data_IF_231805976927
#
_entry.id   IF_231805976927
#
_cell.length_a   1.000
_cell.length_b   1.000
_cell.length_c   1.000
_cell.angle_alpha   90.00
_cell.angle_beta   90.00
_cell.angle_gamma   90.00
#
_symmetry.space_group_name_H-M   'P 1'
#
loop_
_entity.id
_entity.type
_entity.pdbx_description
1 polymer ?
#
# COMPACT_ATOMS: atom_id res chain seq x y z
N UNK A 1 -24.26 28.88 -13.30
CA UNK A 1 -22.74 28.63 -13.16
C UNK A 1 -22.03 27.12 -13.00
N UNK A 2 -21.49 27.74 -14.29
CA UNK A 2 -20.92 25.54 -14.78
C UNK A 2 -19.97 25.70 -13.61
N UNK A 3 -19.98 24.52 -12.79
CA UNK A 3 -19.55 24.02 -12.19
C UNK A 3 -18.31 23.48 -13.38
N UNK A 4 -16.71 24.12 -12.88
CA UNK A 4 -15.62 23.49 -13.88
C UNK A 4 -15.09 22.47 -13.05
N UNK A 5 -15.95 21.22 -12.66
CA UNK A 5 -14.72 20.20 -12.82
C UNK A 5 -14.24 20.42 -13.62
N UNK A 6 -12.77 20.51 -13.10
CA UNK A 6 -11.47 19.93 -14.00
C UNK A 6 -11.39 18.57 -14.07
N UNK A 7 -11.84 17.95 -15.33
CA UNK A 7 -11.83 16.34 -15.67
C UNK A 7 -10.44 16.21 -15.16
N UNK A 8 -10.35 15.42 -13.87
CA UNK A 8 -8.99 15.34 -13.53
C UNK A 8 -8.32 14.25 -14.50
N UNK A 9 -7.18 14.74 -14.70
CA UNK A 9 -6.62 13.08 -16.04
C UNK A 9 -6.38 12.08 -15.48
N UNK A 10 -7.54 11.22 -15.63
CA UNK A 10 -7.50 10.03 -14.85
C UNK A 10 -5.83 9.28 -15.59
N UNK A 11 -5.37 8.57 -13.96
CA UNK A 11 -4.09 8.09 -13.94
C UNK A 11 -4.23 6.73 -15.03
N UNK A 12 -3.02 6.08 -15.10
CA UNK A 12 -3.24 4.96 -15.82
C UNK A 12 -3.67 3.60 -15.33
N UNK A 13 -3.51 3.65 -14.36
CA UNK A 13 -3.98 2.25 -13.53
C UNK A 13 -5.28 2.79 -13.04
N UNK A 14 -6.06 4.00 -12.84
CA UNK A 14 -7.27 4.22 -12.90
C UNK A 14 -8.09 3.84 -14.11
N UNK A 15 -7.84 3.99 -14.80
CA UNK A 15 -8.64 3.63 -16.69
C UNK A 15 -8.55 2.02 -16.30
N UNK A 16 -7.23 1.31 -16.14
CA UNK A 16 -7.32 -0.49 -16.23
C UNK A 16 -8.28 -0.61 -14.92
N UNK A 17 -8.53 0.27 -13.44
CA UNK A 17 -9.32 -0.24 -13.07
C UNK A 17 -10.80 -0.33 -13.62
N UNK A 18 -10.99 0.44 -13.91
CA UNK A 18 -12.18 1.03 -14.45
C UNK A 18 -12.68 -0.18 -15.65
N UNK A 19 -11.53 -0.37 -16.83
CA UNK A 19 -11.87 -1.00 -17.51
C UNK A 19 -12.50 -2.71 -16.80
N UNK A 20 -11.29 -3.13 -16.13
CA UNK A 20 -11.70 -3.90 -15.89
C UNK A 20 -11.99 -4.85 -14.22
N UNK A 21 -13.13 -3.62 -13.38
CA UNK A 21 -14.17 -3.85 -12.50
C UNK A 21 -15.12 -4.02 -12.53
N UNK A 22 -15.63 -4.65 -13.96
CA UNK A 22 -16.95 -5.14 -14.11
C UNK A 22 -16.41 -6.37 -14.99
N UNK A 23 -15.58 -6.75 -14.73
CA UNK A 23 -14.49 -7.84 -15.43
C UNK A 23 -15.36 -8.81 -14.60
N UNK A 24 -16.07 -10.09 -15.03
CA UNK A 24 -16.49 -11.04 -14.61
C UNK A 24 -15.81 -12.33 -14.19
N UNK A 25 -14.22 -12.22 -14.25
CA UNK A 25 -13.48 -12.77 -14.19
C UNK A 25 -12.52 -12.60 -12.63
N UNK A 26 -12.14 -13.97 -12.40
CA UNK A 26 -11.24 -13.86 -10.98
C UNK A 26 -9.74 -12.56 -10.91
N UNK A 27 -9.98 -12.18 -10.57
CA UNK A 27 -9.90 -12.02 -8.97
C UNK A 27 -11.18 -10.88 -8.64
N UNK A 28 -11.51 -9.77 -9.48
CA UNK A 28 -12.03 -8.91 -10.01
C UNK A 28 -13.40 -9.54 -9.25
N UNK A 29 -13.69 -10.14 -9.35
CA UNK A 29 -15.32 -10.36 -8.80
C UNK A 29 -15.58 -10.44 -7.32
N UNK A 30 -14.42 -11.01 -7.04
CA UNK A 30 -14.20 -11.76 -5.54
C UNK A 30 -14.22 -10.26 -4.43
N UNK A 31 -12.99 -9.30 -5.18
CA UNK A 31 -12.21 -8.27 -4.86
C UNK A 31 -13.55 -7.39 -4.69
N UNK A 32 -14.58 -7.46 -5.34
CA UNK A 32 -15.77 -6.52 -4.97
C UNK A 32 -16.23 -6.56 -4.15
N UNK A 33 -16.88 -7.47 -3.83
CA UNK A 33 -17.37 -8.41 -2.50
C UNK A 33 -17.12 -7.86 -0.86
N UNK A 34 -15.85 -7.24 -1.05
CA UNK A 34 -14.55 -6.88 -0.12
C UNK A 34 -14.99 -5.10 1.01
N UNK A 35 -15.71 -5.47 2.37
CA UNK A 35 -16.73 -4.57 2.98
C UNK A 35 -15.35 -3.46 3.16
N UNK A 36 -14.16 -3.69 3.54
CA UNK A 36 -13.39 -3.06 3.65
C UNK A 36 -12.76 -2.21 2.56
N UNK A 37 -13.32 -0.90 2.39
CA UNK A 37 -13.11 -0.02 1.08
C UNK A 37 -11.85 0.50 1.05
N UNK A 38 -10.90 0.49 1.19
CA UNK A 38 -9.41 1.03 1.16
C UNK A 38 -8.50 -0.47 0.97
N UNK A 39 -8.76 -1.39 1.84
CA UNK A 39 -8.40 -2.20 1.35
C UNK A 39 -8.59 -3.17 0.19
N UNK A 40 -9.83 -3.30 -0.08
CA UNK A 40 -10.29 -3.29 -1.22
C UNK A 40 -9.58 -2.28 -2.39
N UNK A 41 -9.50 -1.16 -2.40
CA UNK A 41 -8.92 -0.36 -3.83
C UNK A 41 -7.81 -0.68 -3.87
N UNK A 42 -6.67 -1.03 -2.53
CA UNK A 42 -5.58 -1.39 -2.75
C UNK A 42 -5.59 -2.80 -2.98
N UNK A 43 -6.15 -3.45 -2.66
CA UNK A 43 -6.00 -5.24 -3.02
C UNK A 43 -6.72 -4.55 -5.26
N UNK A 44 -7.36 -4.02 -5.38
CA UNK A 44 -7.23 -3.83 -6.82
C UNK A 44 -6.24 -2.95 -7.89
N UNK A 45 -5.60 -2.30 -7.07
CA UNK A 45 -4.51 -1.57 -7.47
C UNK A 45 -3.26 -2.89 -7.60
N UNK A 46 -3.29 -3.39 -6.59
CA UNK A 46 -2.40 -4.64 -6.64
C UNK A 46 -2.29 -5.61 -7.84
N UNK A 47 -3.61 -6.01 -8.14
CA UNK A 47 -4.05 -7.36 -9.00
C UNK A 47 -3.53 -6.03 -10.76
N UNK A 48 -3.94 -5.11 -10.74
CA UNK A 48 -3.57 -4.31 -11.77
C UNK A 48 -2.26 -3.86 -11.82
N UNK A 49 -1.16 -4.06 -10.71
CA UNK A 49 -0.18 -2.84 -11.41
C UNK A 49 -0.07 -1.36 -10.93
N UNK A 50 -0.71 -1.54 -10.17
CA UNK A 50 -1.55 0.05 -10.72
C UNK A 50 -1.28 0.79 -8.90
N UNK A 51 -0.52 0.48 -8.07
CA UNK A 51 -0.04 1.04 -6.88
C UNK A 51 0.62 2.23 -7.19
N UNK A 52 0.66 3.64 -6.49
CA UNK A 52 1.35 4.18 -6.50
C UNK A 52 2.33 4.36 -5.60
N UNK A 53 3.70 4.75 -6.26
CA UNK A 53 4.76 5.48 -5.55
C UNK A 53 5.66 3.95 -5.46
N UNK A 54 5.96 3.40 -6.00
CA UNK A 54 6.76 1.65 -6.33
C UNK A 54 8.20 2.19 -6.92
N UNK A 55 7.87 2.82 -7.94
CA UNK A 55 8.70 2.66 -8.58
C UNK A 55 10.42 3.44 -8.16
N UNK A 56 11.91 2.46 -8.32
CA UNK A 56 13.14 3.60 -7.46
C UNK A 56 12.92 3.35 -6.14
N UNK A 57 12.46 3.23 -5.32
CA UNK A 57 12.25 3.15 -4.23
C UNK A 57 13.03 1.55 -3.43
N UNK A 58 14.17 2.07 -2.80
CA UNK A 58 14.67 0.73 -1.61
C UNK A 58 13.27 0.72 -0.33
N UNK A 59 13.62 -0.69 0.19
CA UNK A 59 12.37 -0.65 1.09
C UNK A 59 13.14 -0.06 1.94
N UNK A 60 12.72 0.83 3.08
CA UNK A 60 13.35 1.91 4.08
C UNK A 60 13.37 0.71 5.48
N UNK A 61 13.17 -0.61 5.44
CA UNK A 61 13.53 -1.16 6.52
C UNK A 61 14.50 -2.23 6.55
N UNK A 62 14.65 -2.62 5.10
CA UNK A 62 15.86 -3.49 4.55
C UNK A 62 16.40 -3.33 3.68
N UNK A 63 16.47 -2.41 2.82
CA UNK A 63 17.52 -1.73 1.68
C UNK A 63 16.90 -2.55 0.26
N UNK A 64 16.70 -2.97 0.16
CA UNK A 64 15.73 -4.50 -1.03
C UNK A 64 15.11 -3.36 -1.96
N UNK A 65 15.01 -3.74 -3.34
CA UNK A 65 14.35 -3.43 -4.24
C UNK A 65 12.44 -3.60 -3.39
N UNK A 66 12.16 -1.98 -3.55
CA UNK A 66 10.22 -2.25 -3.49
C UNK A 66 9.25 -2.31 -4.39
N UNK A 67 9.10 -3.77 -4.30
CA UNK A 67 8.31 -4.18 -5.28
C UNK A 67 7.01 -3.94 -4.84
N UNK A 68 5.58 -4.08 -5.37
CA UNK A 68 4.53 -4.38 -4.79
C UNK A 68 4.26 -5.96 -4.09
N UNK A 69 4.94 -6.86 -4.87
CA UNK A 69 5.05 -8.61 -4.04
C UNK A 69 6.30 -7.98 -2.70
N UNK A 70 7.11 -7.03 -2.87
CA UNK A 70 7.84 -7.11 -1.39
C UNK A 70 6.96 -6.57 -0.32
N UNK A 71 6.22 -5.61 -0.70
CA UNK A 71 5.77 -4.74 0.16
C UNK A 71 4.44 -5.78 1.03
N UNK A 72 4.17 -6.39 0.02
CA UNK A 72 2.74 -7.27 0.44
C UNK A 72 3.46 -8.40 1.62
N UNK A 73 3.91 -9.29 0.89
CA UNK A 73 4.40 -10.48 0.98
C UNK A 73 5.72 -10.93 1.13
N UNK A 74 6.73 -10.07 0.85
CA UNK A 74 8.07 -10.55 1.03
C UNK A 74 9.08 -9.61 2.02
N UNK A 75 8.28 -8.65 2.31
CA UNK A 75 9.31 -7.81 3.48
C UNK A 75 9.30 -8.50 4.71
N UNK A 76 10.64 -8.27 5.06
CA UNK A 76 11.11 -9.01 6.33
C UNK A 76 10.75 -8.58 7.51
N UNK A 77 10.24 -7.44 7.31
CA UNK A 77 9.76 -6.14 8.57
C UNK A 77 8.38 -6.74 8.84
N UNK A 78 7.59 -7.08 8.65
CA UNK A 78 6.53 -7.53 9.22
C UNK A 78 5.94 -8.96 8.49
N UNK A 79 6.70 -9.75 7.91
CA UNK A 79 5.70 -10.86 7.57
C UNK A 79 5.64 -11.84 8.61
N UNK A 80 6.66 -11.70 9.38
CA UNK A 80 6.55 -13.00 10.44
C UNK A 80 5.37 -12.58 11.09
N UNK A 81 5.01 -11.17 11.89
CA UNK A 81 3.74 -10.80 12.54
C UNK A 81 2.55 -10.72 11.84
N UNK A 82 2.53 -10.64 10.13
CA UNK A 82 1.75 -10.73 9.27
C UNK A 82 0.99 -11.96 9.36
N UNK A 83 1.83 -12.84 9.29
CA UNK A 83 1.76 -14.52 9.30
C UNK A 83 1.04 -14.90 10.14
N UNK A 84 1.52 -14.32 11.55
CA UNK A 84 1.18 -15.07 13.15
C UNK A 84 -0.37 -14.05 13.10
N UNK A 85 -0.82 -12.80 12.77
CA UNK A 85 -2.13 -12.11 13.04
C UNK A 85 -2.88 -12.99 11.83
N UNK A 86 -2.50 -13.42 10.96
CA UNK A 86 -3.70 -13.94 9.53
C UNK A 86 -4.39 -15.35 10.23
N UNK A 87 -2.95 -15.98 10.58
CA UNK A 87 -3.45 -17.62 10.97
C UNK A 87 -3.85 -17.16 12.50
N UNK A 88 -3.94 -16.76 13.34
CA UNK A 88 -4.56 -16.41 14.80
C UNK A 88 -6.23 -16.03 14.19
N UNK A 89 -6.12 -15.11 13.66
CA UNK A 89 -7.89 -14.57 13.31
C UNK A 89 -8.37 -15.50 12.82
N UNK A 90 -7.88 -16.52 11.33
CA UNK A 90 -8.50 -17.71 11.08
C UNK A 90 -8.60 -18.50 11.84
N UNK A 91 -7.94 -18.86 12.64
CA UNK A 91 -8.13 -20.35 13.44
C UNK A 91 -9.10 -19.49 14.47
N UNK A 92 -9.45 -18.47 15.36
CA UNK A 92 -10.95 -17.77 16.06
C UNK A 92 -12.12 -17.96 15.52
N UNK A 93 -11.90 -17.63 14.21
CA UNK A 93 -13.01 -17.93 12.96
C UNK A 93 -13.53 -19.44 12.43
N UNK A 94 -12.56 -20.25 13.05
CA UNK A 94 -13.26 -21.79 12.66
C UNK A 94 -12.65 -22.06 11.43
N UNK A 95 -11.31 -21.24 10.78
CA UNK A 95 -10.79 -21.75 9.44
C UNK A 95 -9.30 -22.51 10.10
N UNK A 96 -9.24 -23.03 8.70
CA UNK A 96 -7.89 -23.67 8.93
C UNK A 96 -6.45 -22.15 8.15
N UNK A 97 -5.73 -22.58 8.98
CA UNK A 97 -4.25 -21.50 8.68
C UNK A 97 -3.88 -21.75 7.14
N UNK A 98 -3.05 -20.46 6.91
CA UNK A 98 -2.77 -20.50 5.22
C UNK A 98 -1.67 -19.48 5.49
N UNK A 99 -0.90 -20.13 4.41
CA UNK A 99 0.62 -19.19 4.26
C UNK A 99 0.41 -17.84 3.90
N UNK A 100 0.83 -16.80 4.50
CA UNK A 100 0.77 -15.66 3.93
C UNK A 100 1.81 -15.29 3.00
N UNK A 101 1.64 -15.40 1.71
CA UNK A 101 2.32 -15.50 0.26
C UNK A 101 1.12 -15.10 -0.34
N UNK A 102 1.97 -14.61 -1.89
CA UNK A 102 1.11 -14.46 -3.20
C UNK A 102 -0.03 -14.91 -3.41
N UNK A 103 -0.18 -16.45 -3.42
CA UNK A 103 -0.95 -17.86 -3.71
C UNK A 103 -2.23 -17.62 -2.72
N UNK A 104 -2.01 -16.59 -1.44
CA UNK A 104 -3.05 -16.21 -0.63
C UNK A 104 -4.48 -15.79 -1.66
N UNK A 105 -3.93 -15.21 -2.86
CA UNK A 105 -5.05 -14.75 -3.44
C UNK A 105 -5.70 -15.43 -3.86
N UNK A 106 -5.73 -16.59 -4.25
CA UNK A 106 -6.51 -17.68 -4.54
C UNK A 106 -7.17 -18.05 -4.20
N UNK A 107 -7.62 -17.80 -2.51
CA UNK A 107 -8.71 -18.14 -1.40
C UNK A 107 -9.55 -16.45 -1.27
N UNK A 108 -9.57 -15.76 -2.34
CA UNK A 108 -10.29 -14.33 -2.49
C UNK A 108 -12.20 -14.99 -2.30
N UNK A 109 -12.48 -15.84 -2.82
CA UNK A 109 -13.79 -16.34 -3.10
C UNK A 109 -14.20 -16.80 -1.42
N UNK A 110 -13.44 -16.89 -0.56
CA UNK A 110 -13.67 -16.73 0.56
C UNK A 110 -13.85 -15.77 1.75
N UNK A 111 -15.12 -15.25 2.05
CA UNK A 111 -15.03 -13.66 1.95
C UNK A 111 -14.50 -13.26 3.73
N UNK A 112 -14.35 -14.00 4.79
CA UNK A 112 -13.75 -13.81 5.49
C UNK A 112 -11.79 -13.58 5.14
N UNK A 113 -11.25 -14.60 4.41
CA UNK A 113 -10.03 -14.22 3.94
C UNK A 113 -9.97 -13.19 3.27
N UNK A 114 -11.09 -12.64 2.17
CA UNK A 114 -10.87 -11.22 1.31
C UNK A 114 -10.85 -10.60 2.27
N UNK A 115 -11.34 -10.00 3.45
CA UNK A 115 -11.83 -9.10 4.12
C UNK A 115 -10.92 -8.61 4.64
N UNK A 116 -10.09 -9.83 5.39
CA UNK A 116 -8.84 -10.10 6.43
C UNK A 116 -7.81 -9.84 5.76
N UNK A 117 -7.69 -10.29 4.43
CA UNK A 117 -6.48 -9.64 3.62
C UNK A 117 -6.50 -8.40 3.24
N UNK A 118 -8.13 -7.68 3.05
CA UNK A 118 -7.84 -6.51 2.82
C UNK A 118 -7.40 -5.37 3.90
N UNK A 119 -7.80 -5.80 4.87
CA UNK A 119 -8.00 -5.45 6.31
C UNK A 119 -6.20 -4.67 6.35
N UNK A 120 -5.43 -6.30 6.30
CA UNK A 120 -3.86 -6.37 6.10
C UNK A 120 -3.24 -5.75 5.45
N UNK A 121 -3.47 -5.59 3.87
CA UNK A 121 -3.04 -4.52 3.04
C UNK A 121 -3.36 -3.24 3.53
N UNK A 122 -4.69 -2.71 3.95
CA UNK A 122 -4.59 -1.46 4.45
C UNK A 122 -3.26 -0.94 5.26
N UNK A 123 -3.23 -1.59 6.44
CA UNK A 123 -2.38 -1.78 7.64
C UNK A 123 -1.31 -1.37 7.05
N UNK A 124 -0.51 -2.20 6.38
CA UNK A 124 0.63 -2.54 5.73
C UNK A 124 0.89 -1.41 5.00
N UNK A 125 -0.18 -1.52 4.21
CA UNK A 125 0.22 0.23 3.21
C UNK A 125 0.23 1.42 3.84
N UNK A 126 -0.78 1.73 4.96
CA UNK A 126 -0.55 2.82 5.76
C UNK A 126 0.82 2.69 6.72
N UNK A 127 1.37 2.19 6.79
CA UNK A 127 2.38 1.58 7.98
C UNK A 127 4.06 1.84 7.24
N UNK A 128 3.99 1.24 5.79
CA UNK A 128 5.00 1.58 4.82
C UNK A 128 4.90 3.55 4.48
N UNK A 129 3.80 3.97 4.22
CA UNK A 129 3.50 5.38 3.64
C UNK A 129 4.06 6.31 4.90
N UNK A 130 3.80 5.64 5.98
CA UNK A 130 3.89 6.47 7.41
C UNK A 130 5.20 7.27 7.22
N UNK A 131 5.86 5.74 7.30
CA UNK A 131 7.61 5.52 7.65
C UNK A 131 8.36 6.48 6.33
N UNK A 132 7.74 6.58 5.20
CA UNK A 132 8.22 7.07 3.81
C UNK A 132 8.25 9.01 4.49
N UNK A 133 6.57 9.67 4.91
CA UNK A 133 6.48 10.82 4.93
C UNK A 133 7.06 11.35 6.01
N UNK A 134 7.30 10.37 7.47
CA UNK A 134 8.45 10.83 8.38
C UNK A 134 9.95 11.06 7.78
N UNK A 135 10.60 10.26 7.37
CA UNK A 135 11.51 10.48 6.81
C UNK A 135 11.91 11.67 5.90
N UNK A 136 10.61 11.43 4.69
CA UNK A 136 10.77 13.63 3.84
C UNK A 136 10.79 14.60 4.95
N UNK A 137 10.38 14.16 6.18
CA UNK A 137 9.79 15.40 6.78
C UNK A 137 11.23 15.69 7.69
N UNK A 138 12.14 14.55 8.13
CA UNK A 138 13.05 14.89 8.69
C UNK A 138 14.34 15.14 7.57
N UNK A 139 14.12 14.81 6.56
CA UNK A 139 15.49 15.52 5.20
C UNK A 139 15.10 16.94 5.55
N UNK A 140 13.67 17.06 4.92
CA UNK A 140 13.43 18.92 5.14
C UNK A 140 13.32 19.47 5.98
N UNK A 141 13.85 19.44 7.34
CA UNK A 141 14.06 19.69 8.76
C UNK A 141 14.97 19.91 8.25
N UNK A 142 15.86 18.81 8.24
CA UNK A 142 17.52 19.08 8.31
C UNK A 142 18.06 19.89 7.20
N UNK A 143 17.30 19.84 5.47
CA UNK A 143 17.99 21.26 5.11
C UNK A 143 17.34 22.72 5.44
N UNK A 144 16.06 22.73 5.85
CA UNK A 144 15.57 23.72 6.33
C UNK A 144 16.94 24.37 7.54
N UNK A 145 17.31 23.26 8.78
CA UNK A 145 18.04 24.27 9.56
C UNK A 145 19.54 24.38 8.99
N UNK A 146 19.77 23.27 8.08
CA UNK A 146 21.49 24.46 7.29
C UNK A 146 21.62 25.46 6.61
N UNK A 147 19.84 25.71 6.00
CA UNK A 147 20.12 26.94 4.84
C UNK A 147 19.43 28.01 5.83
N UNK A 148 19.05 27.70 7.45
CA UNK A 148 18.79 28.70 8.57
C UNK A 148 20.22 28.68 9.11
N UNK A 149 21.72 27.97 9.02
CA UNK A 149 22.79 28.36 9.32
C UNK A 149 23.37 28.84 8.62
N UNK A 150 23.22 28.58 7.18
CA UNK A 150 24.35 29.27 6.20
C UNK A 150 23.93 30.93 6.24
N UNK A 151 22.31 31.18 6.21
CA UNK A 151 22.18 32.75 6.01
C UNK A 151 22.70 33.21 7.65
N UNK A 152 22.42 32.58 8.71
CA UNK A 152 22.67 33.06 9.77
C UNK A 152 24.41 33.56 10.03
N UNK A 153 25.66 32.47 9.08
CA UNK A 153 26.85 32.62 9.31
C UNK A 153 26.97 34.15 8.04
N UNK A 154 26.31 33.92 7.11
CA UNK A 154 26.43 34.78 5.72
C UNK A 154 26.15 36.40 6.44
N UNK A 155 25.06 36.56 7.42
CA UNK A 155 24.76 37.56 8.22
C UNK A 155 26.31 38.25 9.30
N UNK A 156 26.63 37.18 9.56
CA UNK A 156 27.96 37.40 10.72
C UNK A 156 29.33 37.83 9.66
N UNK A 157 29.20 37.56 8.15
CA UNK A 157 30.43 38.28 7.26
C UNK A 157 30.61 39.64 6.95
N UNK A 158 28.92 39.78 6.37
CA UNK A 158 28.36 41.46 6.32
C UNK A 158 29.03 42.25 7.73
#
# INVERSE_FOLDING_TARGET
MAKNSKKKKKIHGQKEIMTNINSKHLPFKEIKKIINMKGRDLLWRYTLKALPKIYNMPCQQFGEDETSEHIFFNCKAHIKNTQEIFNYTLTKCGHTTHTWNVKILNHLQIALIANLIAIIFEKIWYKRNKLIHDEKKIIIHRQQKIKNQIKATARRIK
#
